data_IF_997364059587
#
_entry.id   IF_997364059587
#
_cell.length_a   1.000
_cell.length_b   1.000
_cell.length_c   1.000
_cell.angle_alpha   90.00
_cell.angle_beta   90.00
_cell.angle_gamma   90.00
#
_symmetry.space_group_name_H-M   'P 1'
#
loop_
_entity.id
_entity.type
_entity.pdbx_description
1 polymer ?
#
# COMPACT_ATOMS: atom_id res chain seq x y z
N UNK A 1 2.70 16.71 -10.94
CA UNK A 1 1.78 16.71 -10.28
C UNK A 1 2.14 15.76 -9.18
N UNK A 2 2.53 15.17 -8.14
CA UNK A 2 2.52 13.84 -7.27
C UNK A 2 1.44 13.44 -6.65
N UNK A 3 1.53 12.31 -7.37
CA UNK A 3 0.14 11.48 -6.77
C UNK A 3 -0.45 10.89 -5.46
N UNK A 4 0.62 11.20 -4.95
CA UNK A 4 0.53 11.18 -3.38
C UNK A 4 0.74 12.07 -2.09
N UNK A 5 1.94 13.02 -2.82
CA UNK A 5 2.61 13.83 -2.11
C UNK A 5 1.91 15.18 -1.32
N UNK A 6 2.02 15.10 -0.18
CA UNK A 6 1.71 16.20 0.64
C UNK A 6 2.60 16.74 1.37
N UNK A 7 2.50 18.54 1.04
CA UNK A 7 3.47 19.31 2.15
C UNK A 7 2.25 19.91 2.77
N UNK A 8 3.16 19.69 4.55
CA UNK A 8 2.74 20.10 5.75
C UNK A 8 3.59 21.06 6.39
N UNK A 9 2.87 22.52 6.86
CA UNK A 9 3.16 23.71 6.96
C UNK A 9 2.72 24.15 8.04
N UNK A 10 3.37 25.12 9.32
CA UNK A 10 2.34 25.70 10.31
C UNK A 10 2.24 26.85 10.14
N UNK A 11 2.72 27.63 8.09
CA UNK A 11 1.89 28.59 8.12
C UNK A 11 1.14 27.97 6.50
N UNK A 12 -0.07 29.02 6.11
CA UNK A 12 -0.25 28.81 4.75
C UNK A 12 0.69 28.44 3.94
N UNK A 13 0.80 27.85 2.86
CA UNK A 13 1.51 27.56 1.50
C UNK A 13 2.12 28.89 1.08
N UNK A 14 1.29 29.11 0.66
CA UNK A 14 1.13 30.69 -0.28
C UNK A 14 1.88 31.74 0.27
N UNK A 15 1.47 31.96 1.58
CA UNK A 15 2.52 32.62 2.11
C UNK A 15 4.05 32.67 2.11
N UNK A 16 4.79 31.15 2.26
CA UNK A 16 5.94 30.60 2.28
C UNK A 16 6.40 30.51 1.00
N UNK A 17 6.07 29.84 -0.03
CA UNK A 17 6.56 29.13 -1.13
C UNK A 17 5.63 29.70 -2.21
N UNK A 18 5.93 29.59 -3.48
CA UNK A 18 5.21 29.75 -5.43
C UNK A 18 3.70 28.85 -4.92
N UNK A 19 2.98 28.38 -5.03
CA UNK A 19 1.53 27.51 -5.22
C UNK A 19 1.19 28.16 -6.26
N UNK A 20 0.57 26.72 -7.03
CA UNK A 20 -0.90 27.69 -7.72
C UNK A 20 -2.15 26.87 -7.39
N UNK A 21 -2.91 27.50 -7.60
CA UNK A 21 -4.79 26.59 -7.21
C UNK A 21 -5.08 25.99 -8.07
N UNK A 22 -5.47 24.81 -7.99
CA UNK A 22 -5.98 24.01 -8.34
C UNK A 22 -7.27 23.47 -7.78
N UNK A 23 -8.79 23.16 -8.57
CA UNK A 23 -9.89 23.27 -8.27
C UNK A 23 -10.47 21.69 -7.69
N UNK A 24 -9.26 21.20 -7.67
CA UNK A 24 -9.93 19.55 -7.36
C UNK A 24 -9.20 19.29 -6.18
N UNK A 25 -8.08 19.43 -6.22
CA UNK A 25 -6.82 19.14 -5.03
C UNK A 25 -6.34 20.36 -4.10
N UNK A 26 -6.53 21.88 -4.42
CA UNK A 26 -6.60 23.08 -3.68
C UNK A 26 -5.24 23.27 -3.74
N UNK A 27 -4.15 24.21 -2.78
CA UNK A 27 -3.07 24.44 -3.47
C UNK A 27 -1.52 23.54 -3.57
N UNK A 28 -1.34 23.67 -4.53
CA UNK A 28 -0.23 23.08 -5.07
C UNK A 28 0.88 23.82 -5.26
N UNK A 29 2.16 23.12 -4.53
CA UNK A 29 3.33 23.34 -4.68
C UNK A 29 4.16 23.62 -6.00
N UNK A 30 4.79 24.49 -6.24
CA UNK A 30 5.29 25.18 -7.23
C UNK A 30 7.08 24.24 -7.69
N UNK A 31 7.48 23.93 -6.67
CA UNK A 31 8.72 23.11 -6.39
C UNK A 31 8.65 21.73 -6.31
N UNK A 32 10.32 20.87 -6.45
CA UNK A 32 10.21 19.94 -6.23
C UNK A 32 10.33 19.41 -4.68
N UNK A 33 10.18 18.09 -4.70
CA UNK A 33 9.99 17.83 -4.03
C UNK A 33 10.94 17.79 -2.78
N UNK A 34 12.48 17.48 -3.24
CA UNK A 34 13.25 17.31 -2.44
C UNK A 34 14.40 18.60 -2.31
N UNK A 35 13.81 19.62 -3.38
CA UNK A 35 13.93 21.27 -2.51
C UNK A 35 13.41 21.65 -1.31
N UNK A 36 11.80 21.02 -1.15
CA UNK A 36 10.89 21.54 -0.02
C UNK A 36 11.36 20.62 0.99
N UNK A 37 12.02 19.34 0.88
CA UNK A 37 12.43 18.60 1.96
C UNK A 37 13.93 19.08 2.67
N UNK A 38 14.37 19.94 2.04
CA UNK A 38 16.27 20.45 2.57
C UNK A 38 15.72 21.53 2.96
N UNK A 39 14.18 22.27 2.64
CA UNK A 39 13.83 23.72 3.20
C UNK A 39 13.53 23.38 4.45
N UNK A 40 13.40 22.24 5.11
CA UNK A 40 12.54 21.94 5.87
C UNK A 40 11.02 21.82 6.17
N UNK A 41 10.62 21.78 5.32
CA UNK A 41 9.02 21.75 5.01
C UNK A 41 8.76 20.20 5.22
N UNK A 42 7.36 19.67 6.13
CA UNK A 42 7.33 18.90 6.06
C UNK A 42 6.21 17.95 5.22
N UNK A 43 7.10 17.01 4.70
CA UNK A 43 6.29 15.92 3.31
C UNK A 43 6.05 14.26 4.31
N UNK A 44 4.44 14.23 3.61
CA UNK A 44 4.03 13.04 3.79
C UNK A 44 3.77 12.40 2.47
N UNK A 45 3.78 11.12 1.83
CA UNK A 45 2.55 10.64 0.90
C UNK A 45 1.93 9.78 1.91
N UNK A 46 0.56 10.03 0.86
CA UNK A 46 -0.82 9.43 1.07
C UNK A 46 -1.14 8.54 -0.12
N UNK A 47 -0.60 7.01 0.16
CA UNK A 47 -0.97 6.18 -1.12
C UNK A 47 -2.45 6.04 -0.57
N UNK A 48 -2.68 5.64 -2.04
CA UNK A 48 -4.30 4.39 -2.16
C UNK A 48 -3.88 3.26 -2.86
N UNK A 49 -3.76 2.73 -1.99
CA UNK A 49 -3.48 0.88 -2.05
C UNK A 49 -4.68 0.31 -2.70
N UNK A 50 -4.94 -0.04 -3.84
CA UNK A 50 -5.99 -1.08 -4.49
C UNK A 50 -6.19 -2.15 -3.13
N UNK A 51 -4.83 -2.98 -2.79
CA UNK A 51 -5.71 -4.26 -2.32
C UNK A 51 -5.57 -3.96 -0.94
N UNK A 52 -5.94 -2.48 -0.17
CA UNK A 52 -6.19 -2.53 0.79
C UNK A 52 -8.37 -2.58 0.92
N UNK A 53 -8.54 -2.00 -0.17
CA UNK A 53 -9.91 -1.71 -0.44
C UNK A 53 -10.73 -3.23 -0.82
N UNK A 54 -9.75 -4.46 -1.67
CA UNK A 54 -9.73 -5.59 -1.93
C UNK A 54 -9.93 -6.19 -0.71
N UNK A 55 -8.69 -6.01 0.36
CA UNK A 55 -8.77 -6.53 1.71
C UNK A 55 -10.32 -6.57 2.50
N UNK A 56 -10.42 -5.42 2.38
CA UNK A 56 -11.95 -4.71 2.99
C UNK A 56 -12.89 -5.24 2.74
N UNK A 57 -12.99 -5.39 1.26
CA UNK A 57 -14.42 -5.99 0.45
C UNK A 57 -14.43 -7.48 1.06
N UNK A 58 -13.33 -8.30 0.87
CA UNK A 58 -13.13 -9.42 1.31
C UNK A 58 -13.58 -9.98 2.95
N UNK A 59 -13.32 -8.90 3.73
CA UNK A 59 -13.60 -9.20 4.68
C UNK A 59 -15.26 -8.66 5.26
N UNK A 60 -15.64 -7.96 4.52
CA UNK A 60 -17.15 -7.44 4.66
C UNK A 60 -17.67 -8.92 4.31
N UNK A 61 -17.58 -9.55 2.92
CA UNK A 61 -18.06 -11.22 2.49
C UNK A 61 -17.79 -11.61 3.16
N UNK A 62 -16.99 -12.09 4.17
CA UNK A 62 -16.79 -13.38 5.36
C UNK A 62 -17.53 -13.19 6.44
N UNK A 63 -17.37 -12.14 6.65
CA UNK A 63 -18.67 -11.39 7.89
C UNK A 63 -20.13 -11.73 7.56
N UNK A 64 -20.46 -11.05 6.03
CA UNK A 64 -21.62 -11.72 5.55
C UNK A 64 -22.36 -12.79 5.77
N UNK A 65 -21.54 -14.25 4.94
CA UNK A 65 -21.40 -15.32 4.49
C UNK A 65 -21.68 -15.89 5.54
N UNK A 66 -20.36 -16.05 6.59
CA UNK A 66 -19.86 -16.93 7.61
C UNK A 66 -20.00 -16.15 9.02
N UNK A 67 -20.64 -15.33 9.07
CA UNK A 67 -20.91 -14.26 10.39
C UNK A 67 -19.55 -14.62 11.27
N UNK A 68 -18.60 -14.61 10.38
CA UNK A 68 -17.38 -14.21 11.35
C UNK A 68 -16.63 -12.78 11.18
N UNK A 69 -16.32 -12.26 12.48
CA UNK A 69 -15.70 -10.81 11.71
C UNK A 69 -14.08 -10.88 12.46
N UNK A 70 -13.38 -10.61 10.95
CA UNK A 70 -12.32 -10.92 11.07
C UNK A 70 -11.26 -9.47 10.87
N UNK A 71 -10.19 -9.27 11.79
CA UNK A 71 -9.33 -8.52 11.80
C UNK A 71 -8.36 -7.99 11.22
N UNK A 72 -7.60 -7.69 9.70
CA UNK A 72 -6.60 -7.90 9.30
C UNK A 72 -5.15 -8.08 10.19
N UNK A 73 -4.99 -7.08 10.90
CA UNK A 73 -4.26 -7.10 12.28
C UNK A 73 -3.86 -8.10 12.98
N UNK A 74 -5.25 -8.67 13.13
CA UNK A 74 -4.94 -10.17 14.06
C UNK A 74 -4.49 -12.01 13.40
N UNK A 75 -4.62 -11.43 12.18
CA UNK A 75 -4.21 -12.85 11.59
C UNK A 75 -3.34 -13.19 11.59
N UNK A 76 -2.60 -14.70 11.92
CA UNK A 76 -1.82 -15.24 11.91
C UNK A 76 -0.60 -15.34 10.64
N UNK A 77 0.67 -14.62 11.08
CA UNK A 77 1.57 -15.55 9.36
C UNK A 77 2.01 -16.35 9.65
N UNK A 78 1.57 -17.34 10.84
CA UNK A 78 2.23 -19.17 10.52
C UNK A 78 0.93 -19.89 10.35
N UNK A 79 -0.13 -19.49 9.22
CA UNK A 79 -0.75 -20.55 8.87
C UNK A 79 -0.43 -21.33 7.52
N UNK A 80 -0.28 -22.34 7.67
CA UNK A 80 0.25 -23.33 7.19
C UNK A 80 -0.49 -23.28 5.72
N UNK A 81 -2.10 -23.08 5.46
CA UNK A 81 -2.78 -22.95 4.84
C UNK A 81 -2.71 -22.34 3.56
N UNK A 82 -2.27 -20.83 4.19
CA UNK A 82 -1.59 -19.89 3.63
C UNK A 82 -0.49 -19.99 2.59
N UNK A 83 0.80 -20.57 3.55
CA UNK A 83 1.80 -20.74 2.48
C UNK A 83 1.80 -21.80 1.12
N UNK A 84 0.82 -22.79 1.96
CA UNK A 84 0.30 -24.03 0.92
C UNK A 84 -0.11 -23.09 -0.07
N UNK A 85 -1.10 -22.23 -0.56
CA UNK A 85 -1.96 -21.86 -1.32
C UNK A 85 -0.63 -21.36 -2.18
N UNK A 86 0.42 -20.18 -1.45
CA UNK A 86 1.69 -19.88 -2.82
C UNK A 86 2.56 -20.92 -2.78
N UNK A 87 2.88 -21.99 -2.18
CA UNK A 87 3.71 -23.14 -2.74
C UNK A 87 3.00 -23.82 -4.11
N UNK A 88 2.07 -23.96 -3.78
CA UNK A 88 0.93 -24.63 -5.06
C UNK A 88 0.83 -23.74 -6.48
N UNK A 89 1.55 -23.00 -6.19
CA UNK A 89 1.40 -21.74 -7.75
C UNK A 89 -0.17 -21.52 -7.80
N UNK A 90 -0.50 -21.17 -6.68
CA UNK A 90 -1.98 -20.51 -6.57
C UNK A 90 -1.81 -19.20 -6.52
N UNK A 91 -0.79 -18.14 -7.13
CA UNK A 91 -0.50 -16.51 -6.75
C UNK A 91 -1.73 -15.96 -7.22
N UNK A 92 -2.56 -16.04 -8.26
CA UNK A 92 -3.33 -15.41 -8.97
C UNK A 92 -3.82 -14.72 -7.60
N UNK A 93 -4.25 -13.29 -8.02
CA UNK A 93 -4.68 -12.19 -6.84
C UNK A 93 -4.04 -12.37 -5.76
N UNK A 94 -2.56 -12.70 -5.55
CA UNK A 94 -1.69 -12.03 -4.26
C UNK A 94 -0.61 -11.45 -4.78
N UNK A 95 -1.31 -10.23 -3.73
CA UNK A 95 -0.05 -8.54 -3.82
C UNK A 95 1.41 -9.20 -4.04
N UNK A 96 1.85 -8.56 -5.00
CA UNK A 96 3.30 -8.71 -5.18
C UNK A 96 3.84 -10.03 -6.18
N UNK A 97 2.93 -11.18 -5.65
CA UNK A 97 3.26 -12.68 -6.35
C UNK A 97 2.83 -12.85 -7.67
N UNK A 98 2.35 -11.85 -8.20
CA UNK A 98 1.68 -12.41 -9.97
C UNK A 98 2.67 -12.40 -11.22
N UNK A 99 4.14 -11.84 -10.72
CA UNK A 99 5.10 -11.56 -11.89
C UNK A 99 5.53 -12.80 -12.24
N UNK A 100 5.92 -12.58 -13.64
CA UNK A 100 6.76 -14.04 -14.07
C UNK A 100 7.89 -14.62 -13.41
N UNK A 101 8.76 -13.79 -12.92
CA UNK A 101 9.92 -13.77 -11.64
C UNK A 101 9.62 -14.35 -10.77
N UNK A 102 8.82 -13.76 -9.87
CA UNK A 102 8.65 -14.30 -8.42
C UNK A 102 7.75 -16.12 -8.45
N UNK A 103 6.70 -15.75 -9.32
CA UNK A 103 6.38 -17.43 -9.94
C UNK A 103 7.33 -18.20 -10.35
N UNK A 104 8.47 -18.08 -10.53
CA UNK A 104 9.99 -18.84 -11.38
C UNK A 104 10.11 -18.86 -9.66
N UNK A 105 11.03 -18.22 -8.79
CA UNK A 105 11.18 -17.71 -7.39
C UNK A 105 10.48 -18.95 -6.63
N UNK A 106 9.26 -18.60 -6.60
CA UNK A 106 8.35 -19.76 -5.52
C UNK A 106 8.49 -20.80 -5.65
N UNK A 107 8.30 -21.73 -7.13
CA UNK A 107 8.55 -22.81 -7.27
C UNK A 107 10.32 -22.98 -7.17
N UNK A 108 10.96 -22.29 -7.36
CA UNK A 108 12.33 -22.79 -6.74
C UNK A 108 12.44 -22.70 -5.55
N UNK A 109 11.83 -22.02 -4.25
CA UNK A 109 12.44 -21.40 -3.52
C UNK A 109 11.81 -22.74 -2.39
N UNK A 110 10.26 -22.88 -2.39
CA UNK A 110 9.32 -23.24 -2.06
C UNK A 110 9.22 -23.40 -0.64
N UNK A 111 8.56 -22.30 -0.44
CA UNK A 111 8.34 -21.00 0.63
C UNK A 111 7.43 -21.74 1.85
N UNK A 112 8.45 -22.00 3.10
CA UNK A 112 7.85 -23.00 4.25
C UNK A 112 7.24 -21.80 5.34
N UNK A 113 7.60 -20.73 5.18
CA UNK A 113 7.77 -20.05 6.54
C UNK A 113 7.22 -18.50 5.57
N UNK A 114 6.37 -17.73 6.04
CA UNK A 114 6.36 -16.05 5.81
C UNK A 114 7.60 -15.39 5.70
N UNK A 115 8.44 -15.70 6.40
CA UNK A 115 9.83 -14.99 5.97
C UNK A 115 10.37 -15.48 4.72
N UNK A 116 10.49 -16.74 3.86
CA UNK A 116 10.63 -16.72 2.96
C UNK A 116 10.02 -16.14 1.93
N UNK A 117 8.71 -15.36 2.36
CA UNK A 117 7.95 -14.87 1.36
C UNK A 117 8.07 -13.28 1.23
N UNK A 118 8.07 -12.80 2.60
CA UNK A 118 8.63 -11.21 2.82
C UNK A 118 10.25 -10.77 2.39
#
# INVERSE_FOLDING_TARGET
>A
MHAAGIVINDKPLYEVLPTTNNNEVGYVACLEKDYLEEQGFLKMDLLVLRNLTIIDECLALVRKYEGVALSPYSLPYTDPEAIQIIRDGKEMGLFQLESLGMKRAIKEVQPTSFEDVA
#
